data_IF_707489219987
#
_entry.id   IF_707489219987
#
_cell.length_a   1.000
_cell.length_b   1.000
_cell.length_c   1.000
_cell.angle_alpha   90.00
_cell.angle_beta   90.00
_cell.angle_gamma   90.00
#
_symmetry.space_group_name_H-M   'P 1'
#
loop_
_entity.id
_entity.type
_entity.pdbx_description
1 polymer ?
#
# COMPACT_ATOMS: atom_id res chain seq x y z
N UNK A 1 -21.46 -20.93 -10.56
CA UNK A 1 -21.53 -19.98 -9.75
C UNK A 1 -20.73 -18.64 -10.40
N UNK A 2 -20.89 -18.47 -11.43
CA UNK A 2 -19.87 -17.12 -12.63
C UNK A 2 -21.02 -16.12 -12.73
N UNK A 3 -22.33 -16.21 -12.53
CA UNK A 3 -23.05 -15.01 -12.40
C UNK A 3 -22.73 -13.69 -11.28
N UNK A 4 -22.66 -14.40 -9.95
CA UNK A 4 -22.24 -13.22 -8.91
C UNK A 4 -21.15 -12.28 -8.92
N UNK A 5 -19.81 -13.15 -9.23
CA UNK A 5 -18.84 -12.61 -9.94
C UNK A 5 -18.60 -11.12 -10.52
N UNK A 6 -19.71 -11.41 -11.69
CA UNK A 6 -19.37 -10.65 -12.96
C UNK A 6 -20.12 -9.30 -12.34
N UNK A 7 -21.70 -9.54 -11.59
CA UNK A 7 -21.97 -8.20 -11.54
C UNK A 7 -21.22 -7.22 -10.51
N UNK A 8 -21.06 -7.89 -9.59
CA UNK A 8 -19.34 -7.09 -8.12
C UNK A 8 -18.56 -6.58 -9.25
N UNK A 9 -18.15 -7.11 -10.20
CA UNK A 9 -16.67 -7.04 -11.06
C UNK A 9 -17.30 -5.65 -11.54
N UNK A 10 -18.82 -5.49 -12.32
CA UNK A 10 -18.97 -4.58 -13.16
C UNK A 10 -19.21 -3.31 -12.25
N UNK A 11 -19.87 -3.65 -11.29
CA UNK A 11 -19.99 -2.31 -10.23
C UNK A 11 -18.74 -1.99 -10.00
N UNK A 12 -17.97 -2.78 -9.63
CA UNK A 12 -16.59 -2.23 -8.90
C UNK A 12 -15.86 -1.35 -10.19
N UNK A 13 -16.00 -1.49 -11.37
CA UNK A 13 -15.63 -1.01 -12.64
C UNK A 13 -16.26 0.59 -12.64
N UNK A 14 -18.12 0.15 -12.72
CA UNK A 14 -18.25 1.90 -13.01
C UNK A 14 -18.14 2.39 -11.94
N UNK A 15 -18.42 2.50 -10.75
CA UNK A 15 -17.73 3.03 -9.40
C UNK A 15 -16.40 4.14 -9.61
N UNK A 16 -15.79 2.84 -9.95
CA UNK A 16 -14.06 2.84 -10.12
C UNK A 16 -14.35 4.55 -10.89
N UNK A 17 -14.80 4.52 -12.42
CA UNK A 17 -15.32 5.34 -13.46
C UNK A 17 -15.75 6.47 -12.97
N UNK A 18 -16.63 6.51 -12.09
CA UNK A 18 -17.55 7.48 -11.44
C UNK A 18 -16.91 8.16 -10.50
N UNK A 19 -16.30 7.29 -9.81
CA UNK A 19 -15.13 8.57 -8.59
C UNK A 19 -13.88 9.06 -9.39
N UNK A 20 -13.49 8.48 -10.51
CA UNK A 20 -12.47 9.04 -11.20
C UNK A 20 -13.23 10.45 -11.92
N UNK A 21 -14.74 10.66 -12.10
CA UNK A 21 -15.26 11.72 -13.02
C UNK A 21 -14.55 12.23 -13.99
N UNK A 22 -14.23 11.51 -14.81
CA UNK A 22 -13.46 12.02 -15.90
C UNK A 22 -12.03 12.66 -15.64
N UNK A 23 -11.61 12.82 -14.58
CA UNK A 23 -10.05 12.95 -13.67
C UNK A 23 -9.09 12.17 -14.41
N UNK A 24 -7.87 12.17 -14.82
CA UNK A 24 -7.05 11.20 -15.21
C UNK A 24 -5.90 11.32 -14.47
N UNK A 25 -5.44 10.56 -13.41
CA UNK A 25 -4.82 10.11 -12.10
C UNK A 25 -3.14 10.28 -12.37
N UNK A 26 -2.00 11.15 -12.34
CA UNK A 26 -0.88 11.19 -12.42
C UNK A 26 -0.07 9.88 -11.68
N UNK A 27 -0.50 10.17 -10.52
CA UNK A 27 -0.09 8.69 -9.49
C UNK A 27 -1.36 8.00 -8.48
N UNK A 28 -0.86 6.76 -9.14
CA UNK A 28 -2.06 5.62 -8.52
C UNK A 28 -1.09 4.61 -7.84
N UNK A 29 -1.93 4.79 -6.06
CA UNK A 29 -1.29 3.83 -4.73
C UNK A 29 -2.96 2.64 -5.13
N UNK A 30 -2.42 2.02 -4.69
CA UNK A 30 -3.06 0.53 -4.74
C UNK A 30 -2.64 -0.50 -3.73
N UNK A 31 -3.66 -0.96 -2.99
CA UNK A 31 -3.53 -1.99 -2.06
C UNK A 31 -4.61 -3.28 -2.60
N UNK A 32 -4.76 -3.82 -3.26
CA UNK A 32 -5.73 -5.00 -4.04
C UNK A 32 -6.17 -5.77 -3.14
N UNK A 33 -7.64 -6.30 -2.49
CA UNK A 33 -7.68 -7.29 -1.52
C UNK A 33 -7.18 -8.99 -2.29
N UNK A 34 -6.14 -9.16 -2.24
CA UNK A 34 -5.35 -10.09 -3.08
C UNK A 34 -5.63 -11.55 -2.21
N UNK A 35 -6.14 -12.48 -3.32
CA UNK A 35 -6.73 -14.25 -3.00
C UNK A 35 -5.43 -15.17 -2.86
N UNK A 36 -5.24 -15.65 -1.99
CA UNK A 36 -3.91 -16.47 -2.21
C UNK A 36 -4.43 -18.20 -2.38
N UNK A 37 -4.26 -18.51 -3.51
CA UNK A 37 -4.45 -19.90 -4.09
C UNK A 37 -4.18 -20.90 -2.97
N UNK A 38 -2.99 -21.07 -2.23
CA UNK A 38 -2.73 -22.02 -0.94
C UNK A 38 -3.23 -21.61 0.44
N UNK A 39 -4.85 -22.26 0.44
CA UNK A 39 -5.26 -22.14 1.81
C UNK A 39 -4.81 -23.10 2.85
N UNK A 40 -3.65 -23.81 3.09
CA UNK A 40 -3.45 -24.59 3.88
C UNK A 40 -2.98 -24.07 5.45
N UNK A 41 -3.20 -24.32 6.32
CA UNK A 41 -2.86 -23.78 8.20
C UNK A 41 -3.83 -22.44 8.13
N UNK A 42 -3.16 -21.15 9.18
CA UNK A 42 -3.56 -20.69 9.58
C UNK A 42 -3.81 -18.87 8.16
N UNK A 43 -3.81 -19.66 7.26
CA UNK A 43 -3.98 -18.80 5.75
C UNK A 43 -5.56 -19.69 5.01
N UNK A 44 -6.44 -20.23 6.03
CA UNK A 44 -7.43 -21.26 5.70
C UNK A 44 -9.12 -20.60 5.66
N UNK A 45 -9.53 -20.30 4.58
CA UNK A 45 -10.63 -19.22 4.83
C UNK A 45 -11.87 -19.27 6.37
N UNK A 46 -11.46 -20.63 6.55
CA UNK A 46 -12.42 -21.41 7.73
C UNK A 46 -12.32 -20.43 9.17
N UNK A 47 -11.40 -18.73 9.15
CA UNK A 47 -11.43 -17.97 10.09
C UNK A 47 -11.77 -17.25 9.42
N UNK A 48 -13.45 -17.45 9.96
CA UNK A 48 -14.61 -16.58 9.97
C UNK A 48 -14.37 -15.45 10.69
N UNK A 49 -14.01 -14.26 9.56
CA UNK A 49 -13.42 -13.14 9.91
C UNK A 49 -13.09 -11.48 9.19
N UNK A 50 -13.45 -12.06 7.65
CA UNK A 50 -13.27 -11.20 6.65
C UNK A 50 -14.35 -11.08 5.49
N UNK A 51 -16.09 -11.87 5.94
CA UNK A 51 -17.16 -11.63 4.96
C UNK A 51 -17.66 -10.35 4.96
N UNK A 52 -17.03 -9.46 4.09
CA UNK A 52 -18.31 -8.36 3.59
C UNK A 52 -17.56 -7.43 2.50
N UNK A 53 -16.43 -8.27 2.35
CA UNK A 53 -15.73 -7.64 0.72
C UNK A 53 -14.66 -8.83 0.51
N UNK A 54 -14.87 -9.91 -0.13
CA UNK A 54 -14.05 -10.89 -0.27
C UNK A 54 -12.67 -10.56 -0.99
N UNK A 55 -11.84 -11.50 -1.02
CA UNK A 55 -10.24 -11.46 -1.72
C UNK A 55 -10.97 -11.51 -3.69
N UNK A 56 -9.94 -10.75 -3.78
CA UNK A 56 -10.05 -10.61 -5.62
C UNK A 56 -9.05 -11.60 -6.21
N UNK A 57 -9.29 -12.85 -6.80
CA UNK A 57 -8.29 -13.01 -7.56
C UNK A 57 -7.45 -11.99 -8.57
N UNK A 58 -6.58 -12.48 -8.79
CA UNK A 58 -5.51 -11.75 -10.08
C UNK A 58 -6.26 -11.38 -11.07
N UNK A 59 -6.57 -11.98 -11.84
CA UNK A 59 -7.67 -11.81 -13.34
C UNK A 59 -9.08 -10.62 -12.71
N UNK A 60 -9.45 -10.50 -12.18
CA UNK A 60 -10.46 -9.86 -11.61
C UNK A 60 -9.79 -8.58 -11.48
N UNK A 61 -8.71 -8.58 -10.22
CA UNK A 61 -7.82 -7.23 -10.37
C UNK A 61 -7.41 -6.42 -11.60
N UNK A 62 -6.95 -7.59 -12.57
CA UNK A 62 -6.58 -7.26 -13.54
C UNK A 62 -7.41 -6.61 -14.51
N UNK A 63 -9.00 -6.67 -14.29
CA UNK A 63 -9.58 -6.48 -15.55
C UNK A 63 -10.28 -4.93 -14.93
N UNK A 64 -9.74 -4.36 -13.73
CA UNK A 64 -10.08 -3.24 -13.47
C UNK A 64 -9.76 -1.96 -14.65
N UNK A 65 -10.36 -1.17 -14.94
CA UNK A 65 -10.46 -0.29 -15.84
C UNK A 65 -8.95 1.24 -15.38
N UNK A 66 -8.15 0.38 -14.80
CA UNK A 66 -7.23 1.82 -14.50
C UNK A 66 -6.23 2.64 -15.57
N UNK A 67 -6.46 1.77 -16.45
CA UNK A 67 -5.70 2.27 -17.96
C UNK A 67 -6.56 3.34 -18.46
N UNK A 68 -7.88 3.30 -18.36
CA UNK A 68 -8.81 4.42 -18.66
C UNK A 68 -8.84 5.29 -17.72
N UNK A 69 -8.51 5.69 -16.44
CA UNK A 69 -8.61 6.55 -15.40
C UNK A 69 -7.21 6.80 -15.40
N UNK A 70 -5.97 6.57 -15.97
CA UNK A 70 -4.73 7.32 -15.99
C UNK A 70 -4.61 8.18 -16.66
N UNK A 71 -3.40 9.07 -16.44
CA UNK A 71 -3.08 9.74 -17.20
C UNK A 71 -1.71 9.24 -18.60
N UNK A 72 -1.80 10.00 -19.60
CA UNK A 72 -0.81 9.32 -20.56
C UNK A 72 0.32 9.10 -19.61
N UNK A 73 0.97 9.93 -18.58
CA UNK A 73 2.49 9.56 -18.19
C UNK A 73 2.04 9.79 -16.48
N UNK A 74 2.63 8.30 -16.15
CA UNK A 74 2.04 8.25 -15.21
C UNK A 74 2.83 7.01 -14.16
N UNK A 75 2.52 7.34 -12.73
CA UNK A 75 3.34 6.33 -12.04
C UNK A 75 1.61 5.20 -11.36
N UNK A 76 2.48 4.21 -10.80
CA UNK A 76 1.38 3.09 -9.75
C UNK A 76 2.83 2.87 -8.94
N UNK A 77 2.09 2.98 -7.58
CA UNK A 77 2.50 2.10 -6.45
C UNK A 77 1.72 1.03 -6.09
N UNK A 78 1.99 -0.33 -6.28
CA UNK A 78 1.26 -1.81 -6.30
C UNK A 78 2.27 -2.30 -4.66
N UNK A 79 0.55 -2.21 -4.00
CA UNK A 79 1.39 -3.03 -2.63
C UNK A 79 0.99 -4.69 -3.18
N UNK A 80 2.12 -5.38 -3.26
CA UNK A 80 1.88 -6.79 -3.27
C UNK A 80 2.92 -7.51 -1.91
N UNK A 81 2.06 -8.73 -1.93
CA UNK A 81 2.43 -9.80 -0.86
C UNK A 81 3.65 -10.71 -1.43
N UNK A 82 4.52 -11.31 -1.01
CA UNK A 82 6.16 -11.46 -1.55
C UNK A 82 5.40 -13.02 -2.39
N UNK A 83 4.12 -13.39 -1.91
CA UNK A 83 3.69 -14.90 -2.11
C UNK A 83 3.31 -14.86 -3.89
N UNK A 84 2.45 -13.54 -3.76
CA UNK A 84 2.24 -13.19 -5.37
C UNK A 84 2.82 -12.09 -5.86
N UNK A 85 4.04 -12.17 -6.11
CA UNK A 85 5.08 -11.28 -6.86
C UNK A 85 4.74 -11.64 -8.12
N UNK A 86 4.37 -12.48 -8.85
CA UNK A 86 4.44 -12.97 -10.66
C UNK A 86 3.08 -12.25 -10.50
N UNK A 87 1.89 -12.22 -9.73
CA UNK A 87 0.75 -11.93 -9.84
C UNK A 87 0.76 -9.83 -9.84
N UNK A 88 1.13 -9.86 -9.13
CA UNK A 88 1.74 -8.06 -9.30
C UNK A 88 2.09 -7.50 -10.17
N UNK A 89 2.93 -8.34 -10.64
CA UNK A 89 3.41 -7.97 -12.07
C UNK A 89 2.67 -7.82 -13.26
N UNK A 90 2.09 -9.10 -13.45
CA UNK A 90 0.91 -9.41 -14.26
C UNK A 90 0.09 -8.35 -14.26
N UNK A 91 -0.74 -7.42 -12.93
CA UNK A 91 -1.62 -6.06 -12.65
C UNK A 91 -1.30 -5.30 -13.24
N UNK A 92 0.24 -4.93 -13.00
CA UNK A 92 0.89 -3.82 -13.48
C UNK A 92 1.08 -3.70 -15.25
N UNK A 93 1.17 -4.79 -15.65
CA UNK A 93 1.51 -5.26 -17.21
C UNK A 93 -0.22 -4.79 -18.12
N UNK A 94 -1.25 -5.36 -17.17
CA UNK A 94 -2.56 -5.45 -17.79
C UNK A 94 -3.36 -4.28 -17.44
N UNK A 95 -2.44 -3.20 -16.30
CA UNK A 95 -3.27 -2.36 -16.19
C UNK A 95 -2.37 -1.09 -17.25
N UNK A 96 -1.09 -1.46 -17.79
CA UNK A 96 -0.67 -0.81 -19.17
C UNK A 96 0.61 0.37 -18.74
N UNK A 97 1.22 -0.03 -17.21
CA UNK A 97 2.86 -0.08 -16.05
C UNK A 97 3.11 -0.77 -16.58
N UNK A 98 4.33 0.01 -16.91
CA UNK A 98 6.01 -1.07 -17.45
C UNK A 98 6.49 -0.98 -15.43
N UNK A 99 6.70 -1.86 -14.91
CA UNK A 99 7.16 -2.32 -13.92
C UNK A 99 8.81 -1.87 -14.05
N UNK A 100 9.74 -0.89 -13.27
CA UNK A 100 10.88 -0.61 -12.78
C UNK A 100 11.42 -1.06 -11.66
N UNK A 101 11.00 -1.01 -10.57
CA UNK A 101 11.51 -0.91 -8.96
C UNK A 101 10.56 -1.13 -8.19
N UNK A 102 11.37 -1.82 -6.37
CA UNK A 102 10.01 -1.31 -5.73
C UNK A 102 10.77 -0.91 -4.28
N UNK A 103 10.13 -0.63 -3.88
CA UNK A 103 10.37 -0.71 -2.32
C UNK A 103 10.14 -1.78 -1.52
N UNK A 104 10.88 -1.65 -0.58
CA UNK A 104 10.45 -2.78 0.70
C UNK A 104 9.70 -2.56 2.00
N UNK A 105 9.07 -2.31 2.46
CA UNK A 105 8.16 -2.43 3.50
C UNK A 105 8.87 -3.51 4.83
N UNK A 106 9.96 -3.14 5.22
CA UNK A 106 10.84 -4.03 6.50
C UNK A 106 9.92 -4.04 7.58
N UNK A 107 9.25 -4.48 8.12
CA UNK A 107 8.30 -4.20 9.19
C UNK A 107 9.38 -5.09 10.41
N UNK A 108 9.75 -3.72 11.36
CA UNK A 108 10.95 -3.59 12.44
C UNK A 108 10.22 -3.83 14.10
N UNK A 109 10.80 -4.15 14.61
CA UNK A 109 10.50 -4.17 16.21
C UNK A 109 11.13 -2.73 16.67
N UNK A 110 10.92 -2.38 18.24
CA UNK A 110 11.25 -1.57 18.71
C UNK A 110 13.07 -1.26 19.00
N UNK A 111 13.38 -2.60 18.40
CA UNK A 111 14.95 -2.48 18.84
C UNK A 111 15.34 -2.25 17.38
N UNK A 112 14.98 -2.08 16.30
CA UNK A 112 15.05 -1.70 14.73
C UNK A 112 15.24 -3.33 14.19
N UNK A 113 15.27 -4.47 14.70
CA UNK A 113 15.69 -5.60 14.22
C UNK A 113 14.19 -6.12 13.74
N UNK A 114 14.23 -7.38 12.56
CA UNK A 114 12.90 -7.53 11.54
C UNK A 114 11.65 -8.09 12.80
N UNK A 115 10.75 -8.33 12.43
CA UNK A 115 9.28 -8.20 13.02
C UNK A 115 9.63 -10.28 12.98
N UNK A 116 9.98 -10.91 13.58
CA UNK A 116 10.09 -12.22 13.26
C UNK A 116 8.31 -13.43 13.90
N UNK A 117 7.45 -12.18 14.19
CA UNK A 117 5.95 -12.50 13.75
C UNK A 117 5.46 -12.47 12.31
N UNK A 118 6.16 -12.75 11.48
CA UNK A 118 5.23 -13.00 10.07
C UNK A 118 4.84 -14.37 9.62
N UNK A 119 4.01 -14.47 8.98
CA UNK A 119 3.41 -15.61 8.39
C UNK A 119 3.81 -16.08 7.34
N UNK A 120 4.39 -17.16 6.99
CA UNK A 120 4.81 -17.45 5.56
C UNK A 120 5.13 -19.28 6.16
N UNK A 121 5.27 -19.85 4.65
CA UNK A 121 5.42 -21.00 4.46
C UNK A 121 6.68 -21.54 4.51
N UNK A 122 7.30 -20.72 3.78
CA UNK A 122 9.04 -20.88 3.40
C UNK A 122 9.90 -20.32 4.19
N UNK A 123 9.35 -18.75 4.08
CA UNK A 123 10.38 -17.78 5.35
C UNK A 123 9.29 -17.30 5.90
N UNK A 124 9.99 -16.39 7.34
CA UNK A 124 8.54 -15.73 8.28
C UNK A 124 9.05 -14.46 6.87
N UNK A 125 7.80 -13.61 7.15
CA UNK A 125 7.24 -12.57 6.27
C UNK A 125 7.50 -11.53 7.16
N UNK A 126 8.76 -10.54 7.31
CA UNK A 126 9.02 -9.37 7.37
C UNK A 126 8.91 -8.37 7.05
N UNK A 127 8.43 -8.80 5.37
CA UNK A 127 8.43 -7.80 4.60
C UNK A 127 7.68 -7.70 3.80
N UNK A 128 7.10 -6.57 3.04
CA UNK A 128 5.98 -6.60 1.97
C UNK A 128 6.77 -5.71 0.77
N UNK A 129 6.00 -6.03 -0.31
CA UNK A 129 6.84 -4.90 -1.68
C UNK A 129 5.59 -3.95 -2.36
N UNK A 130 6.30 -2.82 -1.95
CA UNK A 130 5.67 -1.55 -3.15
C UNK A 130 6.32 -1.53 -4.16
N UNK A 131 5.16 -2.09 -5.51
CA UNK A 131 6.21 -2.32 -6.55
C UNK A 131 5.97 -1.04 -7.24
N UNK A 132 6.66 -0.25 -7.88
CA UNK A 132 6.52 0.79 -8.94
C UNK A 132 7.19 0.71 -10.08
N UNK A 133 6.00 1.10 -11.10
CA UNK A 133 6.24 1.37 -12.38
C UNK A 133 5.68 2.70 -13.01
N UNK A 134 6.08 2.57 -14.21
CA UNK A 134 5.37 4.11 -14.71
C UNK A 134 4.93 3.44 -16.42
N UNK A 135 3.91 4.53 -16.90
CA UNK A 135 3.34 4.55 -18.16
C UNK A 135 3.93 5.55 -18.58
N UNK A 136 3.49 5.88 -20.07
CA UNK A 136 4.15 7.04 -20.93
C UNK A 136 5.51 7.50 -20.99
N UNK A 137 5.79 8.30 -22.02
CA UNK A 137 7.08 9.27 -22.30
C UNK A 137 7.80 10.00 -20.82
N UNK A 138 9.01 10.17 -20.43
CA UNK A 138 9.15 10.86 -19.39
C UNK A 138 8.69 10.96 -17.88
N UNK A 139 7.91 9.59 -17.75
CA UNK A 139 8.12 9.30 -16.51
C UNK A 139 9.07 9.19 -15.39
N UNK A 140 9.72 10.24 -15.46
CA UNK A 140 10.87 9.71 -14.36
C UNK A 140 10.51 10.45 -13.01
N UNK A 141 10.84 9.77 -11.76
CA UNK A 141 10.22 10.21 -10.68
C UNK A 141 10.87 11.72 -9.86
N UNK A 142 10.37 12.31 -9.47
CA UNK A 142 10.80 13.79 -9.03
C UNK A 142 12.16 14.05 -8.62
N UNK A 143 12.73 14.82 -8.22
CA UNK A 143 14.45 15.26 -7.45
C UNK A 143 14.50 14.76 -6.41
N UNK A 144 13.40 14.24 -5.32
CA UNK A 144 13.46 13.53 -4.46
C UNK A 144 13.08 12.16 -4.09
N UNK A 145 12.47 11.55 -5.31
CA UNK A 145 13.10 10.23 -5.67
C UNK A 145 13.59 9.28 -6.18
N UNK A 146 15.22 10.29 -6.47
CA UNK A 146 16.18 10.23 -7.13
C UNK A 146 17.39 10.10 -5.73
N UNK A 147 16.80 10.21 -4.72
CA UNK A 147 17.75 10.28 -3.46
C UNK A 147 17.01 9.13 -2.43
N UNK A 148 16.31 8.67 -2.61
CA UNK A 148 15.11 8.04 -2.10
C UNK A 148 15.78 6.52 -2.28
N UNK A 149 15.60 5.75 -0.67
CA UNK A 149 16.35 4.68 -0.42
C UNK A 149 14.79 3.60 -0.67
N UNK A 150 15.37 2.72 -1.54
CA UNK A 150 14.31 1.14 -1.72
C UNK A 150 13.84 0.55 -0.74
N UNK A 151 13.92 1.23 0.87
CA UNK A 151 13.21 0.46 1.73
C UNK A 151 12.68 1.24 2.58
N UNK A 152 11.81 0.87 3.61
CA UNK A 152 11.08 1.93 3.71
C UNK A 152 10.66 0.80 6.02
N UNK A 153 11.44 1.92 6.85
CA UNK A 153 11.37 0.29 8.56
C UNK A 153 10.94 0.88 9.21
N UNK A 154 9.60 0.60 9.23
CA UNK A 154 8.72 1.33 10.53
C UNK A 154 7.79 -0.37 11.03
N UNK A 155 7.19 -0.14 12.34
CA UNK A 155 6.99 -0.86 13.09
C UNK A 155 5.57 -1.45 12.54
N UNK A 156 5.15 -2.87 12.87
CA UNK A 156 3.85 -3.00 12.27
C UNK A 156 2.57 -2.27 13.34
N UNK A 157 1.58 -1.67 12.62
CA UNK A 157 0.13 -1.10 13.89
C UNK A 157 -0.78 -2.39 13.79
N UNK A 158 -1.77 -1.64 13.69
CA UNK A 158 -3.40 -2.91 13.43
C UNK A 158 -3.07 -3.70 12.27
N UNK A 159 -3.85 -4.75 12.56
CA UNK A 159 -3.55 -5.69 11.34
C UNK A 159 -3.85 -5.10 9.64
N UNK A 160 -3.10 -5.54 9.02
CA UNK A 160 -2.92 -5.44 7.60
C UNK A 160 -3.12 -3.81 7.17
N UNK A 161 -2.51 -3.10 8.19
CA UNK A 161 -2.25 -1.85 7.80
C UNK A 161 -1.36 -1.42 7.54
N UNK A 162 -0.95 -0.42 5.92
CA UNK A 162 0.13 -0.34 5.63
C UNK A 162 0.89 0.97 6.44
N UNK A 163 2.11 1.31 6.24
CA UNK A 163 2.66 2.41 6.62
C UNK A 163 1.98 3.91 6.15
N UNK A 164 1.54 4.22 7.36
CA UNK A 164 1.62 6.04 6.37
C UNK A 164 2.38 7.09 5.60
N UNK A 165 3.74 6.39 6.02
CA UNK A 165 5.10 7.04 5.51
C UNK A 165 5.16 6.80 3.92
N UNK A 166 4.58 5.73 3.57
CA UNK A 166 4.33 5.79 2.04
C UNK A 166 3.61 6.53 1.37
N UNK A 167 2.76 7.55 1.96
CA UNK A 167 2.16 8.18 1.30
C UNK A 167 3.05 9.57 1.32
N UNK A 168 4.16 10.08 1.66
CA UNK A 168 4.68 11.30 1.90
C UNK A 168 5.80 10.97 1.75
N UNK A 169 6.46 9.27 1.12
CA UNK A 169 7.63 9.11 0.12
C UNK A 169 6.74 9.90 -1.16
N UNK A 170 5.51 9.22 -1.61
CA UNK A 170 4.64 9.18 -2.77
C UNK A 170 4.86 10.65 -3.37
N UNK A 171 4.29 11.30 -2.53
CA UNK A 171 3.94 12.50 -2.77
C UNK A 171 5.29 13.89 -2.77
N UNK A 172 6.37 13.35 -2.19
CA UNK A 172 7.75 13.75 -2.41
C UNK A 172 8.47 13.61 -4.18
N UNK A 173 7.86 11.52 -4.26
CA UNK A 173 8.65 11.46 -5.29
C UNK A 173 8.16 11.76 -6.65
N UNK A 174 6.68 11.94 -6.25
CA UNK A 174 5.85 11.72 -7.50
C UNK A 174 4.79 12.97 -7.72
N UNK A 175 4.37 13.40 -8.63
CA UNK A 175 2.80 14.32 -9.20
C UNK A 175 1.69 13.61 -9.28
N UNK A 176 0.62 14.62 -8.55
CA UNK A 176 -0.38 14.82 -8.72
C UNK A 176 -1.13 14.61 -10.04
N UNK A 177 -2.51 14.66 -10.44
CA UNK A 177 -3.48 14.18 -9.23
C UNK A 177 -3.07 12.69 -8.79
N UNK A 178 -3.63 12.77 -7.40
CA UNK A 178 -3.25 11.56 -6.64
C UNK A 178 -4.93 10.25 -6.91
N UNK A 179 -4.31 8.87 -6.93
CA UNK A 179 -5.63 7.92 -6.38
C UNK A 179 -4.80 7.18 -5.63
N UNK A 180 -6.26 6.89 -4.52
CA UNK A 180 -5.83 5.63 -3.73
C UNK A 180 -6.85 4.69 -4.18
N UNK A 181 -6.87 3.35 -4.59
CA UNK A 181 -7.65 2.46 -4.80
C UNK A 181 -7.28 1.22 -3.67
N UNK A 182 -8.48 1.14 -3.72
CA UNK A 182 -9.07 -0.04 -2.21
C UNK A 182 -8.85 0.78 -0.90
N UNK A 183 -8.65 1.77 -0.56
CA UNK A 183 -8.61 2.92 0.19
C UNK A 183 -9.02 2.35 1.30
N UNK A 184 -9.05 2.19 2.92
CA UNK A 184 -9.27 2.43 3.78
C UNK A 184 -9.59 3.73 4.70
N UNK A 185 -9.39 4.46 4.13
CA UNK A 185 -9.64 6.08 5.09
C UNK A 185 -9.58 6.92 3.86
N UNK A 186 -10.10 8.42 3.69
CA UNK A 186 -9.51 9.63 3.18
C UNK A 186 -8.61 10.06 3.67
N UNK A 187 -7.59 10.79 2.47
CA UNK A 187 -6.58 11.15 2.60
C UNK A 187 -6.70 12.91 1.74
N UNK A 188 -6.24 14.16 2.22
CA UNK A 188 -6.34 15.37 1.85
C UNK A 188 -5.79 15.39 0.70
N UNK A 189 -5.88 15.64 -0.38
CA UNK A 189 -5.30 15.86 -1.68
C UNK A 189 -5.58 14.42 -2.19
N UNK A 190 -6.43 13.16 -2.00
CA UNK A 190 -6.41 12.54 -2.87
C UNK A 190 -7.70 12.02 -3.10
N UNK A 191 -7.56 11.46 -4.35
CA UNK A 191 -8.87 11.25 -4.96
C UNK A 191 -9.15 9.74 -4.34
N UNK A 192 -10.23 9.01 -3.47
CA UNK A 192 -9.92 7.74 -2.48
C UNK A 192 -11.20 6.81 -3.36
N UNK A 193 -10.65 5.39 -3.88
CA UNK A 193 -12.07 4.80 -4.16
C UNK A 193 -11.38 3.57 -3.33
N UNK A 194 -12.63 3.12 -2.85
CA UNK A 194 -12.34 1.62 -1.95
C UNK A 194 -14.06 1.60 -1.06
N UNK A 195 -14.23 0.32 -0.66
CA UNK A 195 -15.44 0.07 0.05
C UNK A 195 -15.58 0.39 1.73
N UNK A 196 -14.34 0.87 1.75
CA UNK A 196 -14.01 1.36 3.60
C UNK A 196 -14.00 3.00 3.22
N UNK A 197 -13.61 3.66 1.92
CA UNK A 197 -13.77 5.05 1.78
C UNK A 197 -14.25 6.02 2.46
N UNK A 198 -15.37 6.25 3.26
CA UNK A 198 -16.33 6.38 3.47
C UNK A 198 -16.12 6.85 5.38
N UNK A 199 -15.26 5.73 5.60
CA UNK A 199 -15.44 5.83 7.44
C UNK A 199 -15.00 4.49 8.25
N UNK A 200 -13.58 4.12 8.53
CA UNK A 200 -13.15 3.11 9.34
C UNK A 200 -13.80 2.83 10.63
N UNK A 201 -15.08 2.41 10.74
CA UNK A 201 -15.33 1.96 12.92
C UNK A 201 -15.45 0.50 12.43
N UNK A 202 -14.23 -0.23 13.28
CA UNK A 202 -13.66 -0.94 13.70
C UNK A 202 -15.08 -1.78 13.97
N UNK A 203 -16.32 -2.76 13.76
CA UNK A 203 -17.40 -3.79 13.89
C UNK A 203 -17.31 -4.63 14.88
N UNK A 204 -16.07 -4.29 15.67
CA UNK A 204 -15.54 -5.62 16.63
C UNK A 204 -14.34 -5.19 17.85
N UNK A 205 -14.96 -5.65 18.70
CA UNK A 205 -14.29 -5.13 20.25
C UNK A 205 -12.21 -4.88 19.87
N UNK A 206 -12.47 -3.82 19.87
CA UNK A 206 -11.19 -3.35 19.88
C UNK A 206 -10.31 -3.07 21.50
N UNK A 207 -9.54 -3.97 21.69
CA UNK A 207 -8.81 -3.32 22.57
C UNK A 207 -8.56 -2.21 23.55
N UNK A 208 -8.68 -1.61 23.95
CA UNK A 208 -9.27 -0.17 24.91
C UNK A 208 -7.97 0.86 24.83
N UNK A 209 -6.70 0.08 24.48
CA UNK A 209 -5.29 1.27 24.44
C UNK A 209 -4.82 1.63 22.64
N UNK A 210 -5.98 1.69 21.69
CA UNK A 210 -5.47 2.50 20.50
C UNK A 210 -6.68 2.87 19.64
N UNK A 211 -7.94 3.18 20.70
CA UNK A 211 -8.70 4.03 19.69
C UNK A 211 -9.78 5.00 20.17
N UNK A 212 -8.42 6.27 20.04
CA UNK A 212 -9.00 7.74 19.80
C UNK A 212 -8.29 8.46 18.92
N UNK A 213 -8.96 8.80 18.53
CA UNK A 213 -8.43 10.17 17.34
C UNK A 213 -9.30 11.34 18.33
N UNK A 214 -7.65 11.89 18.31
CA UNK A 214 -7.22 13.51 18.44
C UNK A 214 -8.07 14.33 19.91
N UNK A 215 -7.22 14.53 20.76
CA UNK A 215 -7.85 15.75 21.19
C UNK A 215 -5.78 16.75 21.73
N UNK A 216 -5.93 17.72 21.47
CA UNK A 216 -4.58 18.67 21.72
C UNK A 216 -2.92 18.42 21.72
N UNK A 217 -2.65 18.61 20.91
CA UNK A 217 -0.93 19.15 20.49
C UNK A 217 -0.23 19.97 22.24
N UNK A 218 0.13 19.50 22.51
CA UNK A 218 1.45 20.17 23.71
C UNK A 218 3.18 20.84 23.18
N UNK A 219 3.63 21.83 23.82
CA UNK A 219 4.57 22.21 22.71
C UNK A 219 5.76 21.49 22.70
N UNK A 220 6.59 22.24 21.39
CA UNK A 220 7.65 21.87 21.03
C UNK A 220 9.00 21.64 22.03
N UNK A 221 9.44 20.49 22.43
CA UNK A 221 10.88 20.04 23.14
C UNK A 221 11.82 20.07 22.15
N UNK A 222 12.70 20.93 22.54
CA UNK A 222 14.26 21.29 21.98
C UNK A 222 14.69 20.63 20.44
N UNK A 223 15.32 21.73 19.97
CA UNK A 223 15.91 21.06 18.70
C UNK A 223 17.57 20.66 18.86
N UNK A 224 17.86 20.57 19.86
CA UNK A 224 19.39 19.87 20.74
C UNK A 224 19.29 18.38 20.49
N UNK A 225 18.45 17.37 20.61
CA UNK A 225 18.29 16.24 21.19
C UNK A 225 18.36 15.66 19.74
N UNK A 226 17.75 16.09 18.37
CA UNK A 226 18.00 15.58 17.15
C UNK A 226 19.60 15.54 16.73
N UNK A 227 20.19 16.38 16.98
CA UNK A 227 21.68 16.34 16.48
C UNK A 227 22.56 15.40 17.44
N UNK A 228 22.25 14.89 18.46
CA UNK A 228 23.21 14.42 18.79
C UNK A 228 23.04 12.63 18.34
N UNK A 229 21.97 12.23 17.98
CA UNK A 229 21.60 11.18 17.16
C UNK A 229 22.40 10.72 15.80
N UNK A 230 22.71 11.90 15.44
CA UNK A 230 23.68 11.55 14.13
C UNK A 230 25.08 11.71 14.06
N UNK A 231 25.64 11.78 15.27
CA UNK A 231 26.99 12.28 15.68
C UNK A 231 27.42 10.55 16.28
N UNK A 232 26.48 9.45 16.33
CA UNK A 232 27.57 7.65 16.23
C UNK A 232 27.51 7.16 15.57
N UNK A 233 27.50 7.57 14.09
CA UNK A 233 27.41 6.32 12.98
C UNK A 233 29.00 6.73 12.49
N UNK A 234 30.13 6.88 13.08
CA UNK A 234 31.19 7.46 12.25
C UNK A 234 32.14 6.59 13.48
N UNK A 235 33.05 5.57 13.18
CA UNK A 235 33.99 4.65 13.62
C UNK A 235 33.63 3.18 14.23
N UNK A 236 33.42 2.35 13.49
CA UNK A 236 34.86 1.07 13.15
C UNK A 236 34.53 0.43 11.75
N UNK A 237 35.70 1.01 10.83
CA UNK A 237 36.59 0.35 10.11
C UNK A 237 37.81 -0.04 10.75
N UNK A 238 38.66 -0.95 10.28
CA UNK A 238 40.28 -0.85 10.47
C UNK A 238 40.52 -1.16 12.20
N UNK A 239 39.96 -2.52 12.23
CA UNK A 239 41.70 -3.98 12.60
C UNK A 239 41.08 -5.23 12.35
#
# INVERSE_FOLDING_TARGET
MTKTSDAVLARATSELIEVANGQRFSTILADPPWRFQNRTGKMAPEHKRLARYGTMITDDICTLPVESISAETAHLYLWVPNALLPDGLEVMRRWGFQYKTNIVWNKVRKDGGPDGRGVGFYFRNTTELLLFGTRGKNARTLAPGRRQVNVLCTMKREHSRKPDEAYDLIEQCSWGPFLEMFARGSREGWTTWGNQAQGYYPDWPTYSNHSQQAAAIPPIADENQQRLLCRQAKYVIET
#
